data_IF_642208538212
#
_entry.id   IF_642208538212
#
_cell.length_a   1.000
_cell.length_b   1.000
_cell.length_c   1.000
_cell.angle_alpha   90.00
_cell.angle_beta   90.00
_cell.angle_gamma   90.00
#
_symmetry.space_group_name_H-M   'P 1'
#
loop_
_entity.id
_entity.type
_entity.pdbx_description
1 polymer ?
#
# COMPACT_ATOMS: atom_id res chain seq x y z
N UNK A 1 -10.87 -3.84 31.98
CA UNK A 1 -9.60 -3.09 31.67
C UNK A 1 -9.55 -2.93 29.78
N UNK A 2 -10.05 -1.89 28.97
CA UNK A 2 -10.43 -1.66 27.56
C UNK A 2 -8.33 -1.68 27.28
N UNK A 3 -8.29 -2.75 25.53
CA UNK A 3 -7.58 -3.49 25.35
C UNK A 3 -7.16 -1.75 24.94
N UNK A 4 -5.95 -1.11 24.96
CA UNK A 4 -5.39 0.46 24.61
C UNK A 4 -4.42 0.03 23.19
N UNK A 5 -5.52 0.28 21.98
CA UNK A 5 -4.86 0.19 20.60
C UNK A 5 -3.89 1.57 20.49
N UNK A 6 -2.97 1.25 19.70
CA UNK A 6 -2.15 2.74 19.00
C UNK A 6 -2.69 3.31 18.46
N UNK A 7 -2.62 4.84 18.34
CA UNK A 7 -3.52 5.49 17.08
C UNK A 7 -3.53 4.71 15.97
N UNK A 8 -1.88 4.84 14.99
CA UNK A 8 -1.92 4.30 13.73
C UNK A 8 -2.29 2.82 13.47
N UNK A 9 -2.42 2.07 14.45
CA UNK A 9 -3.13 1.02 14.13
C UNK A 9 -4.97 0.59 13.91
N UNK A 10 -5.66 1.78 14.79
CA UNK A 10 -6.88 2.25 14.63
C UNK A 10 -7.02 3.17 13.32
N UNK A 11 -6.29 3.60 12.71
CA UNK A 11 -6.46 4.24 11.39
C UNK A 11 -6.01 3.53 10.67
N UNK A 12 -5.06 2.57 10.53
CA UNK A 12 -5.24 1.15 9.74
C UNK A 12 -6.16 0.74 9.29
N UNK A 13 -6.60 0.21 10.21
CA UNK A 13 -8.31 -0.78 10.38
C UNK A 13 -9.15 0.15 10.12
N UNK A 14 -9.37 1.27 9.90
CA UNK A 14 -10.37 2.28 9.18
C UNK A 14 -9.92 2.44 8.13
N UNK A 15 -8.51 2.51 7.65
CA UNK A 15 -8.55 2.71 6.19
C UNK A 15 -8.97 1.42 5.02
N UNK A 16 -7.92 0.29 5.81
CA UNK A 16 -8.76 -0.95 5.66
C UNK A 16 -9.67 -1.08 4.72
N UNK A 17 -11.36 -0.39 5.65
CA UNK A 17 -12.64 -0.16 5.38
C UNK A 17 -13.32 0.37 4.73
N UNK A 18 -12.94 1.98 4.63
CA UNK A 18 -12.87 3.00 4.04
C UNK A 18 -12.85 2.94 2.59
N UNK A 19 -11.27 2.71 2.44
CA UNK A 19 -10.47 2.32 1.00
C UNK A 19 -10.81 0.93 0.11
N UNK A 20 -10.47 0.21 1.12
CA UNK A 20 -10.54 -1.35 0.38
C UNK A 20 -11.48 -2.22 0.88
N UNK A 21 -13.13 -1.22 0.99
CA UNK A 21 -14.33 -2.16 0.89
C UNK A 21 -14.36 -3.20 1.80
N UNK A 22 -13.09 -3.45 2.75
CA UNK A 22 -13.72 -4.62 3.60
C UNK A 22 -14.57 -4.40 4.84
N UNK A 23 -15.65 -5.52 5.18
CA UNK A 23 -16.41 -5.29 6.12
C UNK A 23 -15.77 -5.31 7.89
N UNK A 24 -16.48 -4.09 8.12
CA UNK A 24 -15.90 -3.64 9.92
C UNK A 24 -16.42 -5.30 10.60
N UNK A 25 -17.12 -5.97 10.43
CA UNK A 25 -17.47 -7.11 11.19
C UNK A 25 -16.77 -8.38 10.80
N UNK A 26 -15.84 -8.47 9.49
CA UNK A 26 -14.89 -9.34 9.39
C UNK A 26 -13.64 -9.42 10.00
N UNK A 27 -13.45 -7.74 10.39
CA UNK A 27 -12.08 -7.63 11.09
C UNK A 27 -12.48 -7.47 12.24
N UNK A 28 -13.46 -7.27 12.79
CA UNK A 28 -13.68 -7.60 14.15
C UNK A 28 -13.44 -8.90 14.86
N UNK A 29 -14.09 -9.74 14.13
CA UNK A 29 -14.10 -11.03 14.28
C UNK A 29 -12.70 -11.54 14.12
N UNK A 30 -12.24 -11.18 13.12
CA UNK A 30 -10.29 -10.95 12.49
C UNK A 30 -9.25 -10.67 13.69
N UNK A 31 -9.49 -9.49 13.69
CA UNK A 31 -8.81 -9.49 15.58
C UNK A 31 -9.31 -9.01 16.13
N UNK A 32 -10.05 -9.48 16.96
CA UNK A 32 -11.26 -10.34 18.06
C UNK A 32 -11.17 -8.62 18.86
N UNK A 33 -11.48 -7.17 18.06
CA UNK A 33 -11.51 -6.16 18.23
C UNK A 33 -13.14 -6.35 18.18
N UNK A 34 -14.06 -5.68 18.95
CA UNK A 34 -15.27 -4.85 19.41
C UNK A 34 -15.61 -4.47 18.24
N UNK A 35 -16.67 -4.76 17.31
CA UNK A 35 -17.41 -3.72 16.10
C UNK A 35 -17.27 -2.24 16.31
N UNK A 36 -18.22 -2.28 17.68
CA UNK A 36 -18.39 -0.77 18.23
C UNK A 36 -17.26 -0.17 18.05
N UNK A 37 -16.01 -0.27 18.40
CA UNK A 37 -14.97 0.39 18.82
C UNK A 37 -14.03 0.58 17.01
N UNK A 38 -14.23 -0.74 16.36
CA UNK A 38 -13.66 0.09 14.91
C UNK A 38 -14.83 0.59 14.17
N UNK A 39 -16.02 0.34 14.57
CA UNK A 39 -16.83 1.61 13.47
C UNK A 39 -16.35 3.04 14.41
N UNK A 40 -16.45 3.46 15.22
CA UNK A 40 -15.97 4.49 16.11
C UNK A 40 -14.53 5.21 15.36
N UNK A 41 -13.79 4.07 15.47
CA UNK A 41 -12.06 4.33 14.66
C UNK A 41 -12.67 4.77 13.09
N UNK A 42 -13.57 4.19 12.45
CA UNK A 42 -14.03 4.32 11.15
C UNK A 42 -14.44 5.87 10.98
N UNK A 43 -15.88 6.20 11.79
CA UNK A 43 -15.86 7.59 12.09
C UNK A 43 -14.90 8.70 11.95
N UNK A 44 -13.78 8.39 13.27
CA UNK A 44 -13.06 9.47 12.90
C UNK A 44 -11.60 9.45 12.14
N UNK A 45 -11.81 8.41 11.30
CA UNK A 45 -10.89 8.36 10.55
C UNK A 45 -11.56 9.21 8.82
N UNK A 46 -13.00 8.83 8.59
CA UNK A 46 -13.17 9.42 7.96
C UNK A 46 -13.50 11.25 8.12
N UNK A 47 -13.84 11.69 9.25
CA UNK A 47 -13.49 13.07 9.90
C UNK A 47 -12.12 13.16 9.55
N UNK A 48 -10.94 12.56 9.75
CA UNK A 48 -9.58 13.17 9.98
C UNK A 48 -9.56 13.59 8.27
N UNK A 49 -10.05 12.23 7.55
CA UNK A 49 -9.86 12.16 6.07
C UNK A 49 -10.63 13.51 5.20
N UNK A 50 -11.61 14.08 5.78
CA UNK A 50 -12.47 15.06 5.14
C UNK A 50 -11.76 16.26 5.30
N UNK A 51 -11.10 16.51 7.01
CA UNK A 51 -10.71 17.45 7.66
C UNK A 51 -8.99 17.46 6.50
N UNK A 52 -8.61 17.11 5.68
CA UNK A 52 -7.02 16.66 5.43
C UNK A 52 -6.19 16.48 5.95
N UNK A 53 -6.41 15.67 7.18
CA UNK A 53 -5.11 15.63 8.63
C UNK A 53 -4.64 13.87 8.83
N UNK A 54 -5.26 13.49 7.54
CA UNK A 54 -5.59 11.84 7.44
C UNK A 54 -3.68 11.62 7.09
N UNK A 55 -3.27 11.00 8.50
CA UNK A 55 -1.55 10.31 8.16
C UNK A 55 -2.30 9.36 6.84
N UNK A 56 -0.60 9.13 6.16
CA UNK A 56 -0.90 8.22 4.81
C UNK A 56 0.30 6.94 5.36
N UNK A 57 -0.60 6.08 5.60
CA UNK A 57 -0.79 4.99 5.64
C UNK A 57 -0.46 3.39 4.96
N UNK A 58 0.11 3.14 4.84
CA UNK A 58 0.30 1.99 3.43
C UNK A 58 -0.40 0.80 3.94
N UNK A 59 -1.04 0.35 3.25
CA UNK A 59 -1.84 -1.06 3.05
C UNK A 59 -1.19 -2.17 2.72
N UNK A 60 -1.53 -3.56 2.91
CA UNK A 60 -0.77 -4.58 2.70
C UNK A 60 -1.01 -4.88 1.09
N UNK A 61 -2.45 -4.39 0.82
CA UNK A 61 -2.68 -4.18 -0.81
C UNK A 61 -1.90 -3.28 -1.49
N UNK A 62 -1.85 -2.23 -0.90
CA UNK A 62 -1.18 -0.72 -1.87
C UNK A 62 0.20 -1.44 -1.80
N UNK A 63 0.99 -2.28 -1.21
CA UNK A 63 2.45 -2.22 -1.13
C UNK A 63 2.76 -3.49 -1.81
N UNK A 64 1.74 -4.30 -1.90
CA UNK A 64 1.85 -5.51 -3.19
C UNK A 64 1.41 -4.73 -4.97
N UNK A 65 0.69 -3.87 -4.57
CA UNK A 65 0.56 -2.96 -6.27
C UNK A 65 1.72 -2.55 -6.50
N UNK A 66 2.21 -1.68 -5.44
CA UNK A 66 3.54 -0.55 -5.65
C UNK A 66 4.78 -1.90 -5.56
N UNK A 67 5.03 -2.71 -5.19
CA UNK A 67 5.97 -4.04 -5.80
C UNK A 67 5.85 -4.53 -7.38
N UNK A 68 4.70 -5.00 -7.48
CA UNK A 68 4.44 -5.57 -8.75
C UNK A 68 4.58 -4.31 -9.41
N UNK A 69 4.63 -2.75 -9.60
CA UNK A 69 4.38 -1.87 -10.45
C UNK A 69 6.37 -1.63 -10.64
N UNK A 70 6.84 -1.71 -9.72
CA UNK A 70 8.09 -1.68 -9.11
C UNK A 70 8.90 -2.34 -10.11
N UNK A 71 8.70 -3.60 -9.95
CA UNK A 71 9.14 -4.81 -10.73
C UNK A 71 8.92 -4.72 -11.80
N UNK A 72 7.57 -4.59 -12.85
CA UNK A 72 7.44 -3.85 -14.09
C UNK A 72 8.27 -3.54 -14.35
N UNK A 73 9.10 -2.23 -13.80
CA UNK A 73 9.80 -0.79 -14.14
C UNK A 73 10.90 -1.50 -14.36
N UNK A 74 11.22 -2.23 -12.95
CA UNK A 74 12.70 -2.77 -13.34
C UNK A 74 13.24 -3.68 -14.27
N UNK A 75 12.57 -4.28 -14.16
CA UNK A 75 12.45 -5.48 -15.63
C UNK A 75 12.23 -4.59 -17.34
N UNK A 76 11.83 -3.58 -16.92
CA UNK A 76 11.68 -2.59 -18.30
C UNK A 76 13.19 -1.79 -18.53
N UNK A 77 13.87 -1.47 -17.75
CA UNK A 77 14.73 -0.84 -17.63
C UNK A 77 16.34 -1.40 -17.72
N UNK A 78 16.26 -2.86 -17.54
CA UNK A 78 16.88 -4.08 -17.66
C UNK A 78 16.97 -4.82 -18.70
N UNK A 79 15.52 -4.80 -19.31
CA UNK A 79 15.65 -5.33 -21.01
C UNK A 79 16.24 -3.51 -21.95
N UNK A 80 15.99 -2.64 -21.88
CA UNK A 80 16.33 -1.44 -22.33
C UNK A 80 18.15 -1.08 -21.78
N UNK A 81 18.80 -1.32 -20.99
CA UNK A 81 20.09 -1.39 -20.73
C UNK A 81 20.58 -2.41 -21.73
N UNK A 82 19.79 -3.74 -21.08
CA UNK A 82 20.42 -5.08 -21.95
C UNK A 82 19.93 -4.50 -24.01
N UNK A 83 19.29 -3.98 -24.10
CA UNK A 83 19.35 -3.42 -25.80
C UNK A 83 20.97 -2.57 -25.83
N UNK A 84 20.71 -1.45 -25.12
CA UNK A 84 21.65 -0.27 -25.12
C UNK A 84 23.20 -1.51 -25.31
N UNK A 85 23.59 -2.29 -24.24
CA UNK A 85 24.98 -3.11 -24.30
C UNK A 85 24.79 -3.66 -25.50
N UNK A 86 24.35 -4.23 -25.91
CA UNK A 86 24.16 -5.37 -27.54
C UNK A 86 24.29 -4.06 -28.39
N UNK A 87 23.58 -3.02 -28.75
CA UNK A 87 23.86 -1.92 -29.70
C UNK A 87 25.22 -0.82 -29.39
N UNK A 88 25.65 -0.75 -28.44
CA UNK A 88 27.32 -0.68 -27.97
C UNK A 88 28.29 -1.63 -28.24
N UNK A 89 27.95 -3.29 -28.16
CA UNK A 89 28.71 -3.92 -28.74
C UNK A 89 28.91 -4.43 -30.52
N UNK A 90 27.73 -3.85 -30.76
CA UNK A 90 27.82 -4.12 -32.11
C UNK A 90 28.38 -2.73 -33.65
N UNK A 91 28.35 -1.37 -32.47
CA UNK A 91 28.80 -0.07 -32.33
C UNK A 91 30.66 -0.02 -32.59
N UNK A 92 31.04 -0.97 -31.38
CA UNK A 92 32.44 -1.09 -31.03
C UNK A 92 32.92 -2.62 -31.92
N UNK A 93 32.14 -3.22 -32.29
CA UNK A 93 32.62 -4.05 -33.24
C UNK A 93 33.12 -4.04 -34.75
N UNK A 94 32.49 -3.09 -34.87
CA UNK A 94 32.77 -2.24 -36.36
C UNK A 94 34.06 -1.77 -35.89
N UNK A 95 35.46 -2.13 -36.24
CA UNK A 95 36.52 -1.27 -36.34
C UNK A 95 36.42 -1.57 -37.90
N UNK A 96 36.86 -0.16 -38.76
CA UNK A 96 37.62 0.25 -40.26
C UNK A 96 38.17 -1.52 -40.43
#
# INVERSE_FOLDING_TARGET
MGKHHPNEYREYVAKMIVEEDKKATDLAHELEIPYSSIQRWVKHYKEKKAAGQSQEYVTPSELEKLKKQHEKEMKALQEENEILKKAMHIFTKKPK
#
